data_IF_501424661444
#
_entry.id   IF_501424661444
#
_cell.length_a   1.000
_cell.length_b   1.000
_cell.length_c   1.000
_cell.angle_alpha   90.00
_cell.angle_beta   90.00
_cell.angle_gamma   90.00
#
_symmetry.space_group_name_H-M   'P 1'
#
loop_
_entity.id
_entity.type
_entity.pdbx_description
1 polymer ?
#
# COMPACT_ATOMS: atom_id res chain seq x y z
N UNK A 1 17.88 48.22 -21.33
CA UNK A 1 16.88 47.73 -22.21
C UNK A 1 15.57 48.91 -22.17
N UNK A 2 15.16 49.22 -20.84
CA UNK A 2 13.81 50.04 -20.66
C UNK A 2 13.98 51.56 -21.72
N UNK A 3 14.94 52.22 -22.11
CA UNK A 3 15.45 53.20 -23.37
C UNK A 3 14.87 53.16 -24.39
N UNK A 4 14.64 52.21 -25.05
CA UNK A 4 13.69 51.76 -26.38
C UNK A 4 13.30 51.95 -26.78
N UNK A 5 12.99 52.82 -27.62
CA UNK A 5 11.60 53.06 -27.89
C UNK A 5 10.69 51.90 -28.89
N UNK A 6 11.64 51.43 -29.62
CA UNK A 6 10.35 50.02 -30.34
C UNK A 6 10.34 48.63 -29.47
N UNK A 7 9.27 48.07 -29.62
CA UNK A 7 9.07 47.13 -28.70
C UNK A 7 9.59 45.68 -29.50
N UNK A 8 10.05 45.56 -30.59
CA UNK A 8 10.08 44.27 -31.20
C UNK A 8 12.34 44.26 -30.82
N UNK A 9 12.43 45.56 -31.02
CA UNK A 9 14.11 45.37 -30.82
C UNK A 9 14.53 45.40 -29.54
N UNK A 10 13.39 45.76 -28.64
CA UNK A 10 13.31 45.11 -26.72
C UNK A 10 13.60 43.60 -26.58
N UNK A 11 12.31 42.81 -26.83
CA UNK A 11 12.61 41.46 -26.95
C UNK A 11 13.82 40.84 -27.75
N UNK A 12 14.21 41.20 -28.85
CA UNK A 12 15.66 41.00 -29.21
C UNK A 12 17.13 40.99 -29.06
N UNK A 13 16.64 42.23 -28.15
CA UNK A 13 18.04 42.53 -27.47
C UNK A 13 17.71 41.69 -26.02
N UNK A 14 16.45 41.16 -25.54
CA UNK A 14 16.66 40.61 -24.44
C UNK A 14 17.06 38.81 -24.57
N UNK A 15 16.38 38.42 -25.93
CA UNK A 15 16.69 37.29 -26.17
C UNK A 15 18.14 36.85 -26.22
N UNK A 16 19.62 38.03 -26.93
CA UNK A 16 20.36 37.96 -26.68
C UNK A 16 21.40 38.49 -25.59
N UNK A 17 20.66 39.12 -24.82
CA UNK A 17 20.81 39.66 -23.45
C UNK A 17 21.11 38.03 -22.67
N UNK A 18 20.00 37.53 -22.36
CA UNK A 18 20.10 36.34 -21.76
C UNK A 18 20.73 35.12 -22.04
N UNK A 19 20.75 35.09 -23.75
CA UNK A 19 21.87 34.36 -24.17
C UNK A 19 22.93 34.40 -23.82
N UNK A 20 23.53 35.30 -24.06
CA UNK A 20 24.67 36.02 -23.65
C UNK A 20 25.30 35.38 -21.83
N UNK A 21 24.44 36.24 -21.13
CA UNK A 21 24.91 35.64 -20.06
C UNK A 21 24.12 34.43 -19.31
N UNK A 22 23.79 33.46 -20.09
CA UNK A 22 23.56 32.26 -19.64
C UNK A 22 24.42 31.24 -20.26
N UNK A 23 25.07 31.74 -21.75
CA UNK A 23 26.40 30.91 -21.99
C UNK A 23 27.61 31.57 -21.69
N UNK A 24 27.51 32.25 -20.67
CA UNK A 24 28.52 32.91 -19.87
C UNK A 24 28.59 32.21 -18.33
N UNK A 25 27.72 31.58 -17.70
CA UNK A 25 27.10 30.92 -16.73
C UNK A 25 26.83 31.92 -15.70
N UNK A 26 26.90 33.43 -15.69
CA UNK A 26 26.65 34.30 -14.93
C UNK A 26 25.23 34.57 -14.27
N UNK A 27 24.56 33.71 -13.72
CA UNK A 27 23.63 33.80 -13.05
C UNK A 27 22.97 34.47 -12.19
N UNK A 28 23.67 35.20 -11.51
CA UNK A 28 23.52 36.03 -10.32
C UNK A 28 23.12 37.51 -10.73
N UNK A 29 23.97 37.95 -11.64
CA UNK A 29 23.23 39.27 -12.76
C UNK A 29 22.16 38.84 -13.45
N UNK A 30 21.90 37.81 -14.03
CA UNK A 30 20.73 37.77 -14.48
C UNK A 30 19.62 37.61 -13.43
N UNK A 31 19.86 37.47 -12.09
CA UNK A 31 18.97 37.02 -11.33
C UNK A 31 18.41 38.74 -10.85
N UNK A 32 19.81 39.31 -10.77
CA UNK A 32 19.55 41.03 -9.88
C UNK A 32 18.50 41.66 -10.97
N UNK A 33 18.29 41.21 -11.97
CA UNK A 33 17.90 42.29 -13.04
C UNK A 33 16.04 42.24 -12.66
N UNK A 34 15.51 43.33 -12.83
CA UNK A 34 14.11 43.67 -12.64
C UNK A 34 13.70 43.86 -14.13
N UNK A 35 12.82 42.89 -14.72
CA UNK A 35 12.38 42.78 -16.22
C UNK A 35 11.11 43.56 -16.57
N UNK A 36 10.19 44.06 -15.14
CA UNK A 36 8.47 44.40 -15.59
C UNK A 36 8.09 44.12 -16.54
N UNK A 37 7.40 44.41 -17.40
CA UNK A 37 6.81 44.05 -18.46
C UNK A 37 7.25 43.33 -19.58
N UNK A 38 9.03 42.78 -19.47
CA UNK A 38 9.49 41.50 -20.26
C UNK A 38 9.56 40.80 -19.30
N UNK A 39 8.88 40.12 -18.01
CA UNK A 39 9.02 38.91 -17.12
C UNK A 39 8.96 37.87 -17.93
N UNK A 40 7.55 37.95 -18.83
CA UNK A 40 6.94 36.73 -19.00
C UNK A 40 7.93 36.56 -20.20
N UNK A 41 8.34 37.44 -21.41
CA UNK A 41 9.16 37.46 -22.23
C UNK A 41 10.33 35.69 -21.62
N UNK A 42 11.13 37.26 -20.95
CA UNK A 42 12.04 36.39 -20.22
C UNK A 42 11.59 34.48 -18.89
N UNK A 43 10.77 34.19 -18.66
CA UNK A 43 10.61 33.13 -18.56
C UNK A 43 10.02 32.17 -19.51
N UNK A 44 9.71 32.65 -20.66
CA UNK A 44 9.41 32.04 -21.55
C UNK A 44 10.57 31.58 -22.49
N UNK A 45 11.92 32.73 -22.48
CA UNK A 45 12.65 32.06 -22.95
C UNK A 45 13.94 31.24 -22.23
N UNK A 46 13.68 31.25 -20.62
CA UNK A 46 14.58 30.12 -20.21
C UNK A 46 13.37 28.94 -20.03
N UNK A 47 12.51 28.74 -20.00
CA UNK A 47 11.40 27.79 -20.33
C UNK A 47 11.82 27.00 -21.73
N UNK A 48 11.36 27.59 -22.80
CA UNK A 48 11.85 27.42 -23.54
C UNK A 48 13.46 26.57 -23.83
N UNK A 49 14.62 27.11 -23.33
CA UNK A 49 16.08 26.68 -23.17
C UNK A 49 15.82 25.08 -22.71
N UNK A 50 15.31 25.85 -21.00
CA UNK A 50 15.15 24.21 -20.50
C UNK A 50 14.41 22.96 -20.87
N UNK A 51 13.65 23.30 -21.73
CA UNK A 51 12.84 22.11 -22.70
C UNK A 51 13.68 21.80 -23.93
N UNK A 52 14.26 22.25 -24.43
CA UNK A 52 15.34 22.25 -25.29
C UNK A 52 16.90 21.31 -24.82
N UNK A 53 17.19 21.74 -23.55
CA UNK A 53 18.48 20.89 -22.84
C UNK A 53 17.94 19.92 -22.47
N UNK A 54 18.71 18.76 -22.15
CA UNK A 54 18.77 17.42 -21.57
C UNK A 54 18.23 17.82 -20.08
N UNK A 55 17.39 16.41 -19.38
CA UNK A 55 17.16 16.98 -18.13
C UNK A 55 18.11 16.86 -16.92
N UNK A 56 18.93 15.94 -17.34
CA UNK A 56 19.98 15.38 -15.90
C UNK A 56 21.08 16.88 -16.25
N UNK A 57 21.42 17.18 -16.97
CA UNK A 57 22.25 18.37 -16.92
C UNK A 57 21.63 19.83 -17.09
N UNK A 58 20.61 20.00 -16.41
CA UNK A 58 19.78 21.12 -16.93
C UNK A 58 19.81 22.28 -15.26
N UNK A 59 20.68 23.20 -15.47
CA UNK A 59 21.00 24.05 -14.80
C UNK A 59 19.17 25.25 -14.93
N UNK A 60 18.62 25.16 -15.72
CA UNK A 60 17.79 26.33 -16.27
C UNK A 60 16.38 26.42 -15.47
N UNK A 61 16.07 24.93 -15.28
CA UNK A 61 15.00 24.47 -13.96
C UNK A 61 15.65 24.91 -12.59
N UNK A 62 16.45 24.63 -12.82
CA UNK A 62 17.08 25.29 -10.94
C UNK A 62 17.15 26.64 -10.85
N UNK A 63 17.87 27.34 -11.99
CA UNK A 63 17.71 28.73 -11.90
C UNK A 63 16.05 29.48 -11.68
N UNK A 64 15.39 29.04 -12.95
CA UNK A 64 14.07 29.45 -12.67
C UNK A 64 13.31 28.71 -11.68
N UNK A 65 13.86 28.17 -10.87
CA UNK A 65 13.22 28.02 -9.58
C UNK A 65 13.50 28.83 -8.20
N UNK A 66 14.84 29.18 -8.42
CA UNK A 66 15.34 29.94 -7.48
C UNK A 66 15.05 31.61 -7.65
N UNK A 67 15.02 31.46 -8.82
CA UNK A 67 14.49 33.16 -9.51
C UNK A 67 12.62 32.91 -9.45
N UNK A 68 12.02 32.14 -9.33
CA UNK A 68 10.29 32.27 -8.84
C UNK A 68 10.40 32.68 -6.76
N UNK A 69 11.20 31.76 -6.60
CA UNK A 69 11.40 31.32 -4.90
C UNK A 69 11.69 33.49 -4.47
N UNK A 70 12.35 33.75 -4.95
CA UNK A 70 13.03 35.08 -4.76
C UNK A 70 12.54 36.00 -5.05
N UNK A 71 10.94 36.02 -5.74
CA UNK A 71 10.21 37.55 -5.99
C UNK A 71 8.93 37.02 -5.21
N UNK A 72 8.94 35.91 -4.22
CA UNK A 72 8.03 35.72 -2.58
C UNK A 72 6.66 35.08 -3.13
N UNK A 73 5.37 35.44 -2.53
CA UNK A 73 4.13 34.78 -2.46
C UNK A 73 3.62 34.76 -3.71
N UNK A 74 3.36 35.25 -4.91
CA UNK A 74 2.25 34.96 -5.64
C UNK A 74 3.40 34.11 -6.73
N UNK A 75 4.48 33.52 -6.38
CA UNK A 75 4.95 33.04 -7.54
C UNK A 75 5.50 31.43 -7.42
N UNK A 76 5.10 31.37 -5.96
CA UNK A 76 5.22 29.92 -5.34
C UNK A 76 4.78 28.68 -6.03
N UNK A 77 3.19 29.40 -6.63
CA UNK A 77 3.02 27.93 -7.89
C UNK A 77 3.46 27.79 -9.00
N UNK A 78 4.36 28.89 -9.72
CA UNK A 78 5.04 28.68 -10.49
C UNK A 78 6.50 27.91 -10.45
N UNK A 79 6.88 28.03 -9.38
CA UNK A 79 8.89 27.61 -8.58
C UNK A 79 7.81 26.27 -8.85
N UNK A 80 6.70 25.71 -7.96
CA UNK A 80 6.69 23.76 -7.90
C UNK A 80 6.09 23.56 -9.03
N UNK A 81 5.68 24.68 -10.14
CA UNK A 81 5.10 24.01 -11.34
C UNK A 81 6.33 23.92 -12.28
N UNK A 82 7.49 24.25 -12.36
CA UNK A 82 9.04 24.39 -12.69
C UNK A 82 9.29 23.33 -12.24
N UNK A 83 9.32 23.30 -10.60
CA UNK A 83 10.36 21.66 -10.20
C UNK A 83 9.67 20.49 -11.13
N UNK A 84 8.17 20.60 -10.77
CA UNK A 84 7.75 19.30 -11.31
C UNK A 84 7.50 18.83 -12.48
N UNK A 85 8.01 20.24 -13.71
CA UNK A 85 7.51 19.72 -15.04
C UNK A 85 9.06 18.86 -15.21
N UNK A 86 10.27 19.74 -14.46
CA UNK A 86 11.53 18.96 -14.57
C UNK A 86 11.49 17.21 -14.41
N UNK A 87 10.83 17.19 -12.91
CA UNK A 87 10.99 15.69 -12.30
C UNK A 87 9.75 14.71 -13.27
N UNK A 88 9.31 15.59 -14.09
CA UNK A 88 8.06 14.70 -15.05
C UNK A 88 9.04 14.50 -15.95
N UNK A 89 9.83 15.05 -16.62
CA UNK A 89 10.93 15.13 -17.76
C UNK A 89 12.07 13.66 -17.18
N UNK A 90 12.33 14.11 -16.30
CA UNK A 90 13.34 12.98 -15.68
C UNK A 90 12.80 11.12 -15.34
N UNK A 91 11.42 11.19 -15.07
CA UNK A 91 10.18 10.01 -15.17
C UNK A 91 10.86 9.13 -16.52
N UNK A 92 11.32 9.57 -17.73
CA UNK A 92 11.70 9.11 -18.89
C UNK A 92 13.31 8.53 -18.95
N UNK A 93 14.02 8.89 -18.07
CA UNK A 93 14.80 8.39 -17.76
C UNK A 93 15.62 7.37 -16.31
N UNK A 94 16.10 6.25 -17.20
CA UNK A 94 16.27 5.00 -16.53
C UNK A 94 17.79 4.85 -15.71
N UNK A 95 18.06 5.91 -15.02
CA UNK A 95 19.22 6.12 -14.50
C UNK A 95 18.99 6.92 -12.85
N UNK A 96 19.85 6.15 -12.53
CA UNK A 96 20.17 6.39 -10.25
C UNK A 96 20.29 7.62 -10.12
N UNK A 97 20.95 8.68 -10.92
CA UNK A 97 20.88 10.33 -11.10
C UNK A 97 19.86 10.95 -11.25
N UNK A 98 19.10 10.48 -12.38
CA UNK A 98 18.14 10.78 -12.78
C UNK A 98 17.51 10.62 -11.54
N UNK A 99 16.44 9.45 -10.75
CA UNK A 99 15.68 9.27 -10.21
C UNK A 99 16.15 9.78 -8.94
N UNK A 100 17.20 9.81 -8.67
CA UNK A 100 18.13 11.10 -7.28
C UNK A 100 17.75 12.78 -7.46
N UNK A 101 17.69 13.35 -8.68
CA UNK A 101 17.39 14.40 -9.70
C UNK A 101 15.74 14.69 -9.15
N UNK A 102 14.96 13.37 -9.52
CA UNK A 102 13.70 13.54 -9.75
C UNK A 102 12.94 13.21 -8.46
N UNK A 103 13.36 12.57 -7.66
CA UNK A 103 12.78 12.96 -6.10
C UNK A 103 13.44 14.15 -5.23
N UNK A 104 14.45 15.09 -5.55
CA UNK A 104 14.55 16.55 -5.16
C UNK A 104 13.60 17.41 -5.96
N UNK A 105 13.54 17.44 -6.99
CA UNK A 105 12.41 18.17 -7.75
C UNK A 105 11.28 18.17 -7.27
N UNK A 106 10.69 17.06 -7.13
CA UNK A 106 9.19 16.48 -6.43
C UNK A 106 9.01 16.97 -4.91
N UNK A 107 10.53 16.85 -4.29
CA UNK A 107 10.36 17.32 -3.02
C UNK A 107 10.64 19.19 -2.82
N UNK A 108 11.05 19.62 -4.07
CA UNK A 108 10.94 20.95 -4.00
C UNK A 108 9.80 21.73 -4.84
N UNK A 109 9.23 21.04 -5.49
CA UNK A 109 7.75 21.10 -5.71
C UNK A 109 7.08 21.09 -4.85
N UNK A 110 6.65 20.06 -3.87
CA UNK A 110 5.41 20.20 -2.52
C UNK A 110 6.10 21.23 -1.83
N UNK A 111 7.38 21.41 -1.34
CA UNK A 111 7.39 22.49 -0.65
C UNK A 111 7.07 23.57 -1.05
N UNK A 112 7.03 24.19 -2.29
CA UNK A 112 6.60 24.71 -3.03
C UNK A 112 5.16 25.15 -3.09
N UNK A 113 4.23 24.27 -3.50
CA UNK A 113 3.14 24.19 -3.03
C UNK A 113 2.41 24.27 -1.64
N UNK A 114 3.49 23.54 -0.72
CA UNK A 114 2.91 23.82 0.50
C UNK A 114 2.89 25.16 1.33
N UNK A 115 4.09 26.30 0.17
CA UNK A 115 3.91 27.76 0.77
C UNK A 115 2.47 28.44 0.26
N UNK A 116 1.84 27.64 -1.04
CA UNK A 116 0.79 28.39 -1.18
C UNK A 116 -0.30 28.75 -0.84
N UNK A 117 -1.55 29.49 -0.89
CA UNK A 117 -2.73 29.24 -0.96
C UNK A 117 -3.70 27.68 -1.38
N UNK A 118 -4.62 27.00 -0.31
CA UNK A 118 -5.02 25.78 -0.84
C UNK A 118 -5.59 25.96 -2.46
N UNK A 119 -6.63 26.92 -2.70
CA UNK A 119 -7.07 27.38 -4.10
C UNK A 119 -6.09 27.04 -5.02
N UNK A 120 -4.70 27.82 -5.14
CA UNK A 120 -4.19 27.88 -6.27
C UNK A 120 -3.08 26.59 -6.20
N UNK A 121 -3.15 26.02 -5.54
CA UNK A 121 -2.40 24.31 -5.33
C UNK A 121 -2.66 22.88 -6.49
N UNK A 122 -2.45 23.93 -7.75
CA UNK A 122 -2.96 22.36 -8.92
C UNK A 122 -1.59 23.28 -9.61
N UNK A 123 -1.31 21.86 -10.29
CA UNK A 123 -0.37 22.11 -11.91
C UNK A 123 -0.71 21.17 -13.10
N UNK A 124 -0.75 21.94 -14.08
CA UNK A 124 -1.01 21.16 -15.32
C UNK A 124 0.02 20.30 -15.36
N UNK A 125 -0.38 18.67 -15.78
CA UNK A 125 0.30 17.83 -16.21
C UNK A 125 1.01 18.18 -17.62
N UNK A 126 2.53 17.85 -17.85
CA UNK A 126 3.27 18.15 -19.32
C UNK A 126 2.46 16.70 -19.85
N UNK A 127 1.94 17.18 -20.87
CA UNK A 127 1.67 15.44 -22.38
C UNK A 127 2.66 14.98 -22.15
N UNK A 128 2.74 13.63 -22.15
CA UNK A 128 2.94 12.47 -22.80
C UNK A 128 2.95 12.74 -24.58
N UNK A 129 2.85 12.68 -25.39
CA UNK A 129 2.54 12.86 -27.02
C UNK A 129 2.26 11.31 -27.25
N UNK A 130 2.72 10.21 -26.48
CA UNK A 130 2.14 9.35 -26.66
C UNK A 130 0.25 8.22 -25.78
N UNK A 131 0.32 9.41 -25.37
CA UNK A 131 -1.74 9.10 -24.68
C UNK A 131 -2.28 8.64 -26.06
N UNK A 132 -2.66 7.37 -26.17
CA UNK A 132 -3.45 6.99 -26.83
C UNK A 132 -4.52 7.63 -27.17
N UNK A 133 -5.05 8.01 -28.67
CA UNK A 133 -6.51 8.57 -28.65
C UNK A 133 -7.68 7.49 -28.00
N UNK A 134 -8.48 8.40 -27.33
CA UNK A 134 -9.83 7.77 -26.66
C UNK A 134 -10.29 7.74 -27.96
N UNK A 135 -10.91 6.96 -28.01
CA UNK A 135 -11.96 6.70 -29.68
C UNK A 135 -13.66 6.24 -28.55
N UNK A 136 -14.23 7.16 -28.30
CA UNK A 136 -15.52 7.08 -28.16
C UNK A 136 -16.23 7.09 -29.43
N UNK A 137 -17.25 5.37 -29.21
CA UNK A 137 -18.05 4.99 -30.50
C UNK A 137 -19.66 5.59 -29.75
N UNK A 138 -20.27 6.76 -30.28
CA UNK A 138 -21.82 7.40 -30.17
C UNK A 138 -22.50 5.94 -30.50
N UNK A 139 -23.88 5.95 -29.40
CA UNK A 139 -24.72 4.69 -30.13
C UNK A 139 -24.73 5.65 -31.24
N UNK A 140 -26.06 4.56 -32.33
CA UNK A 140 -26.46 4.87 -33.38
C UNK A 140 -27.92 5.63 -33.00
N UNK A 141 -28.16 6.98 -33.42
CA UNK A 141 -29.57 7.60 -33.18
C UNK A 141 -31.00 6.14 -33.75
N UNK A 142 -31.67 5.90 -33.10
CA UNK A 142 -32.79 4.99 -33.41
C UNK A 142 -33.26 5.12 -34.24
N UNK A 143 -33.18 3.84 -35.54
CA UNK A 143 -34.04 4.12 -36.85
C UNK A 143 -32.92 4.55 -37.96
N UNK A 144 -31.81 5.11 -37.59
CA UNK A 144 -30.63 5.38 -38.86
C UNK A 144 -30.00 3.96 -38.99
N UNK A 145 -29.44 3.70 -40.61
CA UNK A 145 -28.75 3.14 -41.22
C UNK A 145 -27.13 3.62 -41.11
N UNK A 146 -27.10 4.76 -40.72
CA UNK A 146 -25.91 4.98 -40.59
C UNK A 146 -24.74 4.36 -39.85
N UNK A 147 -23.45 4.58 -40.30
CA UNK A 147 -22.69 4.04 -39.67
C UNK A 147 -22.61 4.93 -37.88
N UNK A 148 -21.60 4.10 -37.26
CA UNK A 148 -21.70 4.59 -35.72
C UNK A 148 -20.44 5.95 -35.45
N UNK A 149 -20.79 7.19 -35.47
CA UNK A 149 -20.04 8.20 -35.00
C UNK A 149 -18.94 8.11 -33.95
N UNK A 150 -17.65 7.92 -34.53
CA UNK A 150 -16.40 7.72 -34.29
C UNK A 150 -15.63 8.98 -33.79
N UNK A 151 -15.72 9.56 -32.16
CA UNK A 151 -15.50 10.52 -31.73
C UNK A 151 -13.83 10.39 -31.21
N UNK A 152 -13.03 10.57 -31.89
CA UNK A 152 -11.02 11.04 -31.48
C UNK A 152 -11.36 11.99 -30.64
N UNK A 153 -11.40 12.03 -29.26
CA UNK A 153 -10.83 13.08 -28.13
C UNK A 153 -9.21 13.10 -28.07
N UNK A 154 -8.60 13.94 -28.21
CA UNK A 154 -7.21 13.86 -27.56
C UNK A 154 -7.42 14.85 -26.07
N UNK A 155 -7.21 13.93 -24.87
CA UNK A 155 -6.81 14.57 -23.42
C UNK A 155 -5.79 15.48 -24.11
N UNK A 156 -6.13 16.93 -23.68
CA UNK A 156 -5.22 17.88 -23.87
C UNK A 156 -5.03 18.92 -22.63
N UNK A 157 -5.44 18.50 -21.45
CA UNK A 157 -5.31 19.15 -20.32
C UNK A 157 -5.77 18.42 -18.92
N UNK A 158 -4.76 17.90 -17.85
CA UNK A 158 -4.87 16.83 -17.24
C UNK A 158 -4.42 18.11 -15.73
N UNK A 159 -5.47 18.27 -15.18
CA UNK A 159 -4.97 19.17 -13.83
C UNK A 159 -4.70 18.51 -12.58
N UNK A 160 -3.48 18.16 -11.83
CA UNK A 160 -2.96 17.51 -10.80
C UNK A 160 -2.89 18.29 -10.03
N UNK A 161 -3.84 18.08 -8.76
CA UNK A 161 -3.69 18.34 -6.95
C UNK A 161 -2.61 18.26 -6.17
N UNK A 162 -1.94 18.42 -5.30
CA UNK A 162 -0.77 18.51 -4.01
C UNK A 162 -1.08 16.90 -3.85
N UNK A 163 -1.81 16.07 -3.36
CA UNK A 163 -2.11 15.00 -3.24
C UNK A 163 -1.38 14.39 -4.01
N UNK A 164 -1.81 14.57 -5.16
CA UNK A 164 -1.60 13.39 -6.35
C UNK A 164 -0.04 13.66 -6.59
N UNK A 165 1.01 14.81 -6.24
CA UNK A 165 2.24 14.67 -6.85
C UNK A 165 3.04 14.45 -5.63
N UNK A 166 2.43 14.35 -4.21
CA UNK A 166 2.40 13.54 -3.06
C UNK A 166 2.50 12.25 -3.45
N UNK A 167 1.56 11.55 -3.98
CA UNK A 167 1.64 10.29 -4.53
C UNK A 167 2.75 9.74 -5.80
N UNK A 168 2.87 10.91 -6.73
CA UNK A 168 3.96 10.97 -7.51
C UNK A 168 5.39 10.51 -6.72
N UNK A 169 6.25 11.63 -6.00
CA UNK A 169 6.70 11.82 -5.13
C UNK A 169 7.22 10.07 -3.59
N UNK A 170 5.85 9.71 -3.42
CA UNK A 170 6.04 8.54 -3.20
C UNK A 170 6.37 7.13 -3.91
N UNK A 171 6.12 7.26 -5.29
CA UNK A 171 6.70 6.37 -6.13
C UNK A 171 7.97 6.31 -6.03
N UNK A 172 8.34 7.54 -6.72
CA UNK A 172 10.00 8.27 -6.78
C UNK A 172 10.55 7.86 -6.34
N UNK A 173 10.46 8.32 -4.72
CA UNK A 173 11.20 7.27 -3.60
C UNK A 173 11.08 6.22 -2.71
N UNK A 174 10.05 5.53 -3.49
CA UNK A 174 10.33 3.96 -3.97
C UNK A 174 11.00 3.43 -4.99
N UNK A 175 10.94 3.88 -5.76
CA UNK A 175 11.65 3.47 -6.84
C UNK A 175 13.74 3.37 -6.81
N UNK A 176 13.42 4.77 -6.13
CA UNK A 176 14.84 5.33 -5.75
C UNK A 176 15.56 4.24 -4.49
N UNK A 177 14.76 3.99 -3.14
CA UNK A 177 14.93 2.97 -2.18
C UNK A 177 15.33 1.61 -3.06
N UNK A 178 14.41 1.33 -3.70
CA UNK A 178 14.58 -0.28 -4.96
C UNK A 178 15.61 -0.33 -5.65
N UNK A 179 16.05 0.77 -6.34
CA UNK A 179 17.29 0.81 -7.15
C UNK A 179 18.66 1.08 -6.26
N UNK A 180 18.41 1.66 -5.18
CA UNK A 180 20.01 1.72 -4.83
C UNK A 180 19.94 0.04 -3.86
N UNK A 181 19.01 -0.67 -4.01
CA UNK A 181 19.40 -1.47 -3.23
C UNK A 181 19.90 -3.39 -4.46
N UNK A 182 18.80 -3.31 -5.55
CA UNK A 182 19.01 -3.92 -7.09
C UNK A 182 19.60 -2.88 -8.06
N UNK A 183 20.32 -2.74 -8.40
CA UNK A 183 20.96 -2.10 -9.79
C UNK A 183 20.06 -2.64 -10.97
N UNK A 184 20.00 -4.23 -10.65
CA UNK A 184 19.02 -4.36 -11.85
C UNK A 184 17.56 -4.11 -11.82
N UNK A 185 17.10 -3.44 -11.31
CA UNK A 185 16.20 -2.65 -11.21
C UNK A 185 16.18 -1.47 -12.02
N UNK A 186 16.85 -0.88 -12.33
CA UNK A 186 17.24 0.20 -13.28
C UNK A 186 16.68 0.23 -15.03
N UNK A 187 16.99 -1.36 -15.04
CA UNK A 187 16.45 -1.64 -16.35
C UNK A 187 15.16 -1.45 -16.18
N UNK A 188 13.95 -1.59 -15.93
CA UNK A 188 12.77 -2.42 -15.46
C UNK A 188 11.54 -1.29 -15.40
N UNK A 189 11.92 -0.23 -15.87
CA UNK A 189 11.26 1.37 -15.20
C UNK A 189 9.99 0.79 -14.96
N UNK A 190 9.27 0.28 -13.99
CA UNK A 190 8.43 -0.03 -14.01
C UNK A 190 6.87 0.90 -13.61
N UNK A 191 6.16 0.94 -14.46
CA UNK A 191 4.94 2.24 -14.59
C UNK A 191 3.94 1.86 -13.75
N UNK A 192 3.46 0.69 -13.26
CA UNK A 192 2.11 0.60 -12.34
C UNK A 192 2.89 0.29 -11.07
N UNK A 193 2.03 0.98 -10.35
CA UNK A 193 2.41 1.23 -8.66
C UNK A 193 2.15 -0.46 -8.10
N UNK A 194 1.18 -1.25 -8.47
CA UNK A 194 1.07 -2.50 -7.98
C UNK A 194 2.16 -3.65 -8.04
N UNK A 195 3.08 -3.64 -9.47
CA UNK A 195 4.34 -3.99 -9.73
C UNK A 195 5.36 -3.56 -8.82
N UNK A 196 5.40 -2.67 -8.61
CA UNK A 196 6.10 -1.89 -7.91
C UNK A 196 5.90 -2.35 -6.10
N UNK A 197 5.14 -2.06 -5.68
CA UNK A 197 4.77 -2.66 -4.30
C UNK A 197 5.20 -4.00 -4.44
N UNK A 198 4.75 -5.39 -5.38
CA UNK A 198 5.09 -6.78 -5.66
C UNK A 198 6.80 -6.85 -5.33
N UNK A 199 7.38 -5.75 -6.20
CA UNK A 199 9.20 -5.82 -6.34
C UNK A 199 9.55 -5.62 -4.85
N UNK A 200 8.81 -4.71 -4.33
CA UNK A 200 9.32 -4.11 -3.26
C UNK A 200 8.98 -5.28 -1.80
N UNK A 201 8.29 -5.62 -1.71
CA UNK A 201 7.81 -6.89 -1.33
C UNK A 201 8.72 -8.14 -1.80
N UNK A 202 9.28 -8.16 -2.29
CA UNK A 202 10.34 -9.37 -3.04
C UNK A 202 11.34 -8.99 -2.26
N UNK A 203 11.79 -7.78 -2.30
CA UNK A 203 13.33 -7.61 -2.28
C UNK A 203 13.38 -7.33 -0.97
N UNK A 204 12.13 -7.37 0.29
CA UNK A 204 12.05 -7.15 1.52
C UNK A 204 11.82 -5.90 2.14
N UNK A 205 11.96 -5.11 1.61
CA UNK A 205 11.64 -3.68 1.63
C UNK A 205 9.98 -3.56 2.09
N UNK A 206 9.54 -3.97 3.15
CA UNK A 206 8.00 -4.12 3.64
C UNK A 206 7.20 -3.08 4.21
N UNK A 207 8.01 -1.94 4.88
CA UNK A 207 7.30 -0.68 5.44
C UNK A 207 7.23 0.12 3.83
N UNK A 208 8.06 0.12 3.19
CA UNK A 208 7.96 0.90 1.82
C UNK A 208 6.75 0.30 0.88
N UNK A 209 6.41 -0.86 0.86
CA UNK A 209 5.02 -1.23 0.18
C UNK A 209 3.97 -0.75 0.82
N UNK A 210 3.70 -1.19 1.99
CA UNK A 210 2.69 -1.10 2.95
C UNK A 210 2.33 0.13 3.14
N UNK A 211 3.42 1.31 2.77
CA UNK A 211 2.93 2.80 2.81
C UNK A 211 2.37 3.11 1.24
N UNK A 212 3.40 2.84 0.35
CA UNK A 212 2.75 2.70 -0.81
C UNK A 212 1.13 1.51 -1.03
N UNK A 213 0.98 0.81 -0.38
CA UNK A 213 -0.80 0.16 -0.52
C UNK A 213 -1.58 1.22 -0.08
N UNK A 214 -1.29 2.10 1.07
CA UNK A 214 -2.07 3.38 1.75
C UNK A 214 -2.12 4.37 1.16
N UNK A 215 -1.35 4.85 0.33
CA UNK A 215 -1.30 5.88 -0.80
C UNK A 215 -1.79 5.65 -1.88
N UNK A 216 -2.19 4.84 -2.31
CA UNK A 216 -2.85 3.78 -3.91
C UNK A 216 -4.35 3.32 -3.50
N UNK A 217 -4.74 2.85 -2.38
CA UNK A 217 -5.59 2.06 -1.93
C UNK A 217 -5.35 1.02 -2.54
N UNK A 218 -4.31 -0.06 -2.54
CA UNK A 218 -4.17 -1.36 -2.72
C UNK A 218 -4.17 -2.34 -1.77
N UNK A 219 -4.76 -3.60 -2.01
CA UNK A 219 -5.35 -4.52 -0.92
C UNK A 219 -3.64 -5.09 -0.14
N UNK A 220 -3.63 -5.11 0.95
CA UNK A 220 -2.15 -5.25 1.71
C UNK A 220 -2.27 -6.86 1.52
N UNK A 221 -3.06 -7.89 1.59
CA UNK A 221 -2.69 -9.46 1.30
C UNK A 221 -1.11 -9.46 0.61
N UNK A 222 -0.89 -8.81 -0.82
CA UNK A 222 -0.42 -9.72 -1.36
C UNK A 222 1.35 -9.87 -0.87
N UNK A 223 1.37 -8.44 0.25
CA UNK A 223 2.10 -7.94 0.68
C UNK A 223 2.73 -9.18 1.86
N UNK A 224 1.76 -9.60 2.40
CA UNK A 224 1.55 -10.28 3.83
C UNK A 224 2.08 -11.78 3.25
N UNK A 225 1.23 -12.07 2.45
CA UNK A 225 1.81 -13.44 2.26
C UNK A 225 3.48 -13.90 1.90
N UNK A 226 4.42 -12.69 0.87
CA UNK A 226 5.54 -12.44 0.12
C UNK A 226 6.22 -12.88 1.96
N UNK A 227 5.98 -11.72 3.11
CA UNK A 227 6.38 -11.59 4.26
C UNK A 227 6.52 -12.57 4.98
N UNK A 228 5.25 -13.28 5.01
CA UNK A 228 5.61 -14.32 5.74
C UNK A 228 6.21 -15.68 5.19
N UNK A 229 6.11 -16.11 3.44
CA UNK A 229 6.86 -16.56 3.30
C UNK A 229 8.28 -16.60 3.58
N UNK A 230 8.49 -15.12 3.39
CA UNK A 230 10.39 -14.87 3.99
C UNK A 230 10.86 -15.17 5.13
N UNK A 231 9.75 -14.87 6.44
CA UNK A 231 10.16 -15.39 7.65
C UNK A 231 10.13 -16.80 7.76
N UNK A 232 9.56 -17.63 7.05
CA UNK A 232 9.48 -19.13 6.87
C UNK A 232 11.06 -19.22 6.32
N UNK A 233 11.09 -19.07 5.11
CA UNK A 233 12.26 -19.09 4.48
C UNK A 233 13.48 -18.82 5.48
N UNK A 234 13.26 -17.66 6.46
CA UNK A 234 14.82 -17.13 7.16
C UNK A 234 15.04 -18.21 7.99
N UNK A 235 13.68 -19.24 8.81
CA UNK A 235 14.65 -19.92 9.58
C UNK A 235 15.18 -21.22 9.07
N UNK A 236 15.05 -20.93 7.89
CA UNK A 236 16.23 -22.11 7.46
C UNK A 236 17.58 -21.65 6.10
N UNK A 237 17.63 -20.67 6.29
CA UNK A 237 18.65 -19.66 5.81
C UNK A 237 19.55 -18.98 6.49
N UNK A 238 20.85 -18.30 5.84
CA UNK A 238 21.79 -17.47 6.65
C UNK A 238 21.29 -16.45 7.39
N UNK A 239 21.97 -16.10 8.49
CA UNK A 239 20.98 -15.37 9.48
C UNK A 239 21.67 -13.93 8.90
N UNK A 240 22.88 -13.93 7.92
CA UNK A 240 23.66 -12.59 7.66
C UNK A 240 22.27 -12.35 6.01
N UNK A 241 21.87 -13.36 5.39
CA UNK A 241 20.87 -12.73 4.25
C UNK A 241 19.97 -11.69 4.96
N UNK A 242 19.31 -12.90 6.11
CA UNK A 242 17.88 -12.08 6.74
C UNK A 242 18.41 -10.92 7.28
N UNK A 243 19.53 -9.91 8.11
CA UNK A 243 20.05 -9.23 8.33
C UNK A 243 19.98 -8.22 7.48
N UNK A 244 20.20 -8.33 6.20
CA UNK A 244 20.40 -7.39 5.14
C UNK A 244 19.34 -6.82 4.37
N UNK A 245 18.14 -7.44 4.63
CA UNK A 245 16.32 -7.27 4.26
C UNK A 245 16.09 -6.26 5.26
N UNK A 246 16.23 -7.04 6.82
CA UNK A 246 15.80 -6.27 8.23
C UNK A 246 16.62 -5.12 8.22
N UNK A 247 17.09 -4.72 8.14
CA UNK A 247 17.86 -3.74 8.17
C UNK A 247 17.21 -2.28 7.04
N UNK A 248 16.73 -2.89 5.63
CA UNK A 248 16.18 -1.82 5.06
C UNK A 248 14.51 -1.40 5.35
N UNK A 249 14.32 -1.78 6.56
CA UNK A 249 12.98 -1.59 7.00
C UNK A 249 12.90 -1.21 8.15
N UNK A 250 14.03 -0.20 8.52
CA UNK A 250 14.24 0.87 9.67
C UNK A 250 13.80 0.36 10.89
N UNK A 251 14.09 -0.50 11.58
CA UNK A 251 13.55 -0.82 12.78
C UNK A 251 13.36 -0.17 13.91
N UNK A 252 14.31 1.05 13.89
CA UNK A 252 14.29 2.05 14.87
C UNK A 252 12.97 2.30 15.67
N UNK A 253 11.93 2.43 15.36
CA UNK A 253 10.73 3.45 15.29
C UNK A 253 9.94 1.94 15.83
N UNK A 254 10.44 0.95 16.03
CA UNK A 254 9.04 -0.29 16.36
C UNK A 254 9.63 -1.06 18.10
N UNK A 255 8.77 -1.18 19.21
CA UNK A 255 9.51 -1.97 19.75
C UNK A 255 10.27 -3.67 19.90
N UNK A 256 11.28 -3.48 19.07
CA UNK A 256 11.27 -4.57 18.48
C UNK A 256 12.65 -5.21 19.85
N UNK A 257 12.59 -6.46 20.29
CA UNK A 257 14.04 -6.87 21.10
C UNK A 257 13.97 -7.86 20.67
N UNK A 258 14.87 -8.90 20.42
CA UNK A 258 15.89 -9.46 19.65
C UNK A 258 16.80 -9.78 19.66
N UNK A 259 17.91 -11.30 20.06
CA UNK A 259 19.26 -10.86 19.60
C UNK A 259 19.40 -12.02 18.16
N UNK A 260 18.18 -12.53 17.95
CA UNK A 260 18.24 -13.49 16.49
C UNK A 260 17.39 -12.53 15.45
N UNK A 261 17.80 -12.62 14.04
CA UNK A 261 17.30 -12.02 13.21
C UNK A 261 15.88 -12.73 13.09
N UNK A 262 15.51 -13.75 13.50
CA UNK A 262 14.22 -15.17 12.87
C UNK A 262 13.68 -14.39 14.16
N UNK A 263 13.78 -14.06 15.41
CA UNK A 263 13.08 -13.26 16.49
C UNK A 263 12.48 -11.64 16.02
N UNK A 264 13.12 -11.54 15.32
CA UNK A 264 13.24 -9.88 14.86
C UNK A 264 11.97 -9.77 13.87
N UNK A 265 12.55 -10.82 12.89
CA UNK A 265 11.82 -10.54 11.68
C UNK A 265 10.10 -11.10 12.23
N UNK A 266 10.18 -12.26 13.03
CA UNK A 266 8.54 -12.25 13.63
C UNK A 266 8.24 -11.38 14.54
N UNK A 267 8.75 -10.68 15.11
CA UNK A 267 8.19 -9.42 16.10
C UNK A 267 7.73 -7.93 15.00
N UNK A 268 8.76 -8.20 13.45
CA UNK A 268 8.78 -7.20 12.99
C UNK A 268 7.20 -7.42 12.30
N UNK A 269 6.80 -8.96 11.42
CA UNK A 269 5.70 -8.95 10.94
C UNK A 269 4.12 -8.87 11.93
N UNK A 270 4.50 -9.47 13.19
CA UNK A 270 3.65 -9.25 14.74
C UNK A 270 3.33 -8.09 14.39
N UNK A 271 4.15 -7.12 14.73
CA UNK A 271 3.91 -5.45 14.68
C UNK A 271 3.15 -4.97 13.53
N UNK A 272 3.50 -4.95 12.51
CA UNK A 272 3.30 -4.15 11.09
C UNK A 272 1.59 -5.07 11.09
N UNK A 273 1.17 -6.42 11.13
CA UNK A 273 0.12 -6.91 11.36
C UNK A 273 -1.17 -6.35 11.81
N UNK A 274 -0.22 -6.17 13.76
CA UNK A 274 -1.58 -5.14 14.34
C UNK A 274 -1.59 -3.74 13.46
N UNK A 275 -0.49 -3.02 13.36
CA UNK A 275 -0.72 -1.75 12.91
C UNK A 275 -1.97 -1.68 11.25
N UNK A 276 -1.76 -2.51 10.80
CA UNK A 276 -2.63 -2.61 9.48
C UNK A 276 -3.81 -2.91 9.49
N UNK A 277 -4.24 -3.89 10.27
CA UNK A 277 -5.41 -4.36 10.24
C UNK A 277 -6.25 -3.95 11.07
N UNK A 278 -7.19 -3.37 11.02
CA UNK A 278 -8.18 -2.72 11.89
C UNK A 278 -9.00 -3.57 13.12
N UNK A 279 -9.68 -3.01 14.19
CA UNK A 279 -10.43 -3.70 14.36
C UNK A 279 -11.59 -4.76 14.69
N UNK A 280 -11.63 -6.26 15.09
CA UNK A 280 -12.59 -7.34 13.96
C UNK A 280 -12.14 -7.56 12.62
N UNK A 281 -11.40 -7.13 11.75
CA UNK A 281 -10.73 -7.53 10.75
C UNK A 281 -10.12 -8.69 11.16
N UNK A 282 -10.10 -9.81 10.07
CA UNK A 282 -9.38 -10.98 10.04
C UNK A 282 -8.92 -11.38 8.50
N UNK A 283 -8.98 -10.46 7.90
CA UNK A 283 -7.98 -10.44 6.37
C UNK A 283 -6.67 -10.87 6.37
N UNK A 284 -6.26 -10.20 7.18
CA UNK A 284 -4.67 -9.90 7.28
C UNK A 284 -4.32 -11.33 8.07
N UNK A 285 -4.78 -11.80 9.06
CA UNK A 285 -4.73 -13.04 9.97
C UNK A 285 -5.03 -14.11 8.84
N UNK A 286 -6.16 -14.44 8.49
CA UNK A 286 -6.57 -14.79 7.17
C UNK A 286 -5.38 -15.83 6.48
N UNK A 287 -5.08 -14.36 5.64
CA UNK A 287 -3.51 -14.75 4.40
C UNK A 287 -2.76 -15.35 5.42
N UNK A 288 -1.86 -14.78 6.33
CA UNK A 288 -1.03 -14.96 6.92
C UNK A 288 -1.16 -16.29 7.48
N UNK A 289 -1.89 -16.79 8.27
CA UNK A 289 -1.87 -18.19 8.66
C UNK A 289 -2.56 -19.22 7.43
N UNK A 290 -3.09 -19.11 6.19
CA UNK A 290 -3.30 -19.95 5.54
C UNK A 290 -1.97 -20.02 4.74
N UNK A 291 -1.30 -18.99 4.07
CA UNK A 291 0.12 -19.18 4.31
C UNK A 291 0.83 -20.21 4.34
N UNK A 292 0.88 -20.03 6.09
CA UNK A 292 2.04 -20.74 6.79
C UNK A 292 1.24 -22.14 6.55
N UNK A 293 -0.21 -22.58 6.89
CA UNK A 293 -0.60 -23.94 6.72
C UNK A 293 -0.65 -24.61 5.01
N UNK A 294 -0.35 -23.75 4.11
CA UNK A 294 -0.12 -24.07 2.80
C UNK A 294 1.15 -24.43 2.78
N UNK A 295 2.52 -23.66 3.47
CA UNK A 295 3.64 -24.31 3.74
C UNK A 295 4.06 -25.07 4.88
N UNK A 296 3.32 -25.69 5.33
CA UNK A 296 3.09 -27.00 6.59
C UNK A 296 4.16 -26.61 7.56
N UNK A 297 4.04 -25.18 7.78
CA UNK A 297 4.57 -24.31 9.01
C UNK A 297 3.93 -24.49 10.02
N UNK A 298 4.29 -24.39 11.07
CA UNK A 298 3.85 -24.55 12.97
C UNK A 298 3.79 -22.73 12.84
N UNK A 299 1.83 -22.80 13.41
CA UNK A 299 1.40 -21.59 13.68
C UNK A 299 2.03 -20.71 15.11
N UNK A 300 2.60 -19.49 15.23
CA UNK A 300 3.08 -19.24 16.68
C UNK A 300 1.65 -19.00 17.28
N UNK A 301 2.11 -18.79 18.58
CA UNK A 301 1.70 -18.48 19.65
C UNK A 301 0.31 -17.34 19.77
N UNK A 302 1.41 -16.08 19.56
CA UNK A 302 0.96 -14.70 19.79
C UNK A 302 -0.42 -14.69 18.48
N UNK A 303 0.11 -15.65 17.03
CA UNK A 303 -1.19 -15.30 16.04
C UNK A 303 -2.16 -16.31 15.92
N UNK A 304 -2.16 -17.49 16.58
CA UNK A 304 -3.12 -17.99 17.27
C UNK A 304 -4.29 -17.33 18.32
N UNK A 305 -3.68 -17.17 19.00
CA UNK A 305 -3.70 -16.30 20.22
C UNK A 305 -5.24 -15.01 20.28
N UNK A 306 -4.20 -14.09 18.98
CA UNK A 306 -4.98 -13.03 18.32
C UNK A 306 -5.71 -13.43 17.67
N UNK A 307 -6.33 -14.57 16.92
CA UNK A 307 -6.81 -14.88 15.90
C UNK A 307 -8.32 -15.60 16.70
N UNK A 308 -8.01 -16.48 17.51
CA UNK A 308 -9.18 -16.53 18.36
C UNK A 308 -9.46 -15.49 18.88
N UNK A 309 -9.26 -14.79 19.46
CA UNK A 309 -9.71 -13.29 19.73
C UNK A 309 -10.51 -12.93 19.08
N UNK A 310 -10.44 -12.77 17.97
CA UNK A 310 -11.23 -12.01 16.55
C UNK A 310 -12.16 -13.04 15.85
N UNK A 311 -11.55 -14.36 15.90
CA UNK A 311 -12.85 -15.14 14.67
C UNK A 311 -12.24 -16.62 15.21
N UNK A 312 -12.24 -17.37 15.66
CA UNK A 312 -11.83 -18.52 16.09
C UNK A 312 -12.48 -19.90 15.22
N UNK A 313 -14.26 -19.08 14.62
CA UNK A 313 -14.52 -19.85 13.80
C UNK A 313 -13.87 -20.18 12.21
N UNK A 314 -13.38 -18.96 11.65
CA UNK A 314 -12.52 -18.95 10.81
C UNK A 314 -11.13 -19.75 10.64
N UNK A 315 -10.64 -20.05 12.34
CA UNK A 315 -9.62 -20.02 12.18
C UNK A 315 -9.26 -21.79 12.36
N UNK A 316 -10.82 -22.42 12.94
CA UNK A 316 -11.12 -23.80 12.74
C UNK A 316 -11.32 -24.02 11.74
N UNK A 317 -12.51 -23.16 10.49
CA UNK A 317 -12.84 -23.92 9.03
C UNK A 317 -10.75 -24.34 8.23
N UNK A 318 -9.74 -22.86 8.30
CA UNK A 318 -8.66 -23.13 8.09
C UNK A 318 -7.82 -24.21 8.41
N UNK A 319 -7.75 -24.66 9.85
CA UNK A 319 -7.31 -25.92 10.03
C UNK A 319 -7.87 -27.29 9.48
N UNK A 320 -9.16 -27.41 9.52
CA UNK A 320 -10.13 -28.35 8.92
C UNK A 320 -9.46 -28.68 7.21
N UNK A 321 -9.68 -27.53 6.27
CA UNK A 321 -9.82 -27.15 5.03
C UNK A 321 -8.02 -27.77 4.82
N UNK A 322 -7.04 -27.31 5.69
CA UNK A 322 -5.60 -27.69 5.31
C UNK A 322 -5.02 -29.21 5.51
N UNK A 323 -6.11 -30.05 6.25
CA UNK A 323 -5.74 -31.44 6.97
C UNK A 323 -5.41 -31.61 8.18
N UNK A 324 -5.17 -30.52 9.14
CA UNK A 324 -4.60 -30.63 10.22
C UNK A 324 -6.22 -30.69 11.58
N UNK A 325 -5.67 -31.94 11.55
CA UNK A 325 -7.15 -32.42 12.09
C UNK A 325 -7.02 -32.34 13.69
N UNK A 326 -5.74 -32.80 14.26
CA UNK A 326 -5.88 -32.61 15.68
C UNK A 326 -5.66 -31.32 15.75
N UNK A 327 -4.75 -30.18 15.52
CA UNK A 327 -5.40 -28.70 15.76
C UNK A 327 -6.49 -28.40 15.59
N UNK A 328 -7.23 -28.53 14.75
CA UNK A 328 -8.72 -28.85 14.57
C UNK A 328 -9.32 -28.95 15.73
N UNK A 329 -9.41 -30.71 16.04
CA UNK A 329 -10.22 -30.98 17.21
C UNK A 329 -9.81 -30.49 18.44
N UNK A 330 -8.52 -29.65 18.75
CA UNK A 330 -7.91 -29.47 20.27
C UNK A 330 -8.75 -27.59 19.70
N UNK A 331 -8.87 -27.06 19.25
CA UNK A 331 -9.25 -25.51 18.93
C UNK A 331 -10.90 -26.22 18.81
N UNK A 332 -11.71 -26.96 18.41
CA UNK A 332 -12.53 -27.48 18.49
C UNK A 332 -13.47 -27.59 20.02
N UNK A 333 -12.61 -28.01 20.90
CA UNK A 333 -12.50 -28.33 22.04
C UNK A 333 -12.48 -26.87 23.14
N UNK A 334 -11.43 -26.50 22.68
CA UNK A 334 -11.20 -25.43 23.26
C UNK A 334 -12.51 -24.18 23.08
N UNK A 335 -12.83 -24.40 21.74
CA UNK A 335 -14.02 -23.08 21.48
C UNK A 335 -15.35 -23.40 22.27
N UNK A 336 -15.56 -24.94 22.32
CA UNK A 336 -16.87 -25.31 23.52
C UNK A 336 -16.80 -25.10 24.64
N UNK A 337 -15.70 -25.27 24.80
CA UNK A 337 -15.47 -24.99 26.56
C UNK A 337 -15.54 -23.32 27.14
N UNK A 338 -14.79 -22.72 26.11
CA UNK A 338 -15.24 -21.51 26.18
C UNK A 338 -16.65 -20.76 26.16
N UNK A 339 -17.15 -21.63 25.28
CA UNK A 339 -19.09 -21.18 24.99
C UNK A 339 -19.70 -21.64 26.19
N UNK A 340 -19.13 -22.82 27.05
CA UNK A 340 -19.71 -23.35 28.48
C UNK A 340 -19.01 -22.57 29.51
N UNK A 341 -18.62 -21.56 28.93
CA UNK A 341 -17.77 -20.53 30.29
C UNK A 341 -16.76 -21.04 31.35
N UNK A 342 -16.08 -21.60 30.38
CA UNK A 342 -14.29 -22.08 30.40
C UNK A 342 -13.75 -21.59 29.53
N UNK A 343 -12.74 -20.18 30.06
CA UNK A 343 -11.83 -19.51 29.62
C UNK A 343 -12.75 -18.35 28.01
N UNK A 344 -13.60 -18.07 28.47
CA UNK A 344 -14.00 -16.83 27.45
C UNK A 344 -13.07 -16.06 26.91
N UNK A 345 -12.64 -15.45 27.98
CA UNK A 345 -11.66 -14.48 27.80
C UNK A 345 -10.36 -14.74 26.58
N UNK A 346 -9.92 -15.99 26.57
CA UNK A 346 -9.19 -16.61 24.87
C UNK A 346 -9.78 -16.48 24.05
N UNK A 347 -11.26 -16.37 23.70
CA UNK A 347 -11.77 -16.18 22.51
C UNK A 347 -12.53 -14.90 22.72
N UNK A 348 -12.01 -14.01 23.27
CA UNK A 348 -12.80 -12.41 23.28
C UNK A 348 -14.09 -12.66 23.26
N UNK A 349 -15.01 -13.48 24.14
CA UNK A 349 -16.50 -13.83 24.60
C UNK A 349 -16.57 -12.85 26.03
N UNK A 350 -17.03 -11.39 25.91
CA UNK A 350 -17.63 -11.05 27.00
C UNK A 350 -18.72 -11.76 27.83
N UNK A 351 -19.49 -12.41 27.64
CA UNK A 351 -20.69 -13.10 28.22
C UNK A 351 -20.54 -14.37 27.82
N UNK A 352 -21.05 -15.29 28.67
CA UNK A 352 -21.01 -16.80 28.35
C UNK A 352 -22.92 -16.99 27.87
N UNK A 353 -23.04 -18.09 27.37
CA UNK A 353 -24.31 -18.68 26.80
C UNK A 353 -25.24 -18.45 28.44
N UNK A 354 -25.70 -17.72 27.76
CA UNK A 354 -27.12 -16.89 28.58
C UNK A 354 -28.16 -16.73 27.88
N UNK A 355 -29.17 -17.07 28.43
CA UNK A 355 -30.39 -16.88 27.55
C UNK A 355 -30.77 -15.09 27.45
N UNK A 356 -30.37 -14.10 27.89
CA UNK A 356 -30.62 -12.93 27.78
C UNK A 356 -29.67 -12.44 26.94
N UNK A 357 -28.48 -12.64 26.50
CA UNK A 357 -27.58 -12.40 25.86
C UNK A 357 -27.71 -13.10 23.96
N UNK A 358 -27.06 -12.15 23.34
CA UNK A 358 -26.76 -12.10 21.95
C UNK A 358 -26.18 -13.66 21.87
N UNK A 359 -27.25 -14.71 20.44
CA UNK A 359 -26.82 -16.19 20.25
C UNK A 359 -25.45 -16.13 19.63
N UNK A 360 -24.91 -17.08 20.29
CA UNK A 360 -23.67 -17.65 19.57
C UNK A 360 -23.75 -18.41 18.54
N UNK A 361 -22.65 -17.92 17.56
CA UNK A 361 -22.72 -18.75 15.93
C UNK A 361 -21.43 -19.48 16.41
N UNK A 362 -21.49 -20.38 16.76
CA UNK A 362 -20.31 -22.23 16.79
C UNK A 362 -20.66 -22.46 15.21
N UNK A 363 -19.61 -23.27 14.88
CA UNK A 363 -19.46 -24.02 12.81
C UNK A 363 -19.92 -25.40 13.25
N UNK A 364 -21.15 -25.67 13.94
CA UNK A 364 -21.87 -26.57 14.41
C UNK A 364 -21.65 -28.12 13.18
N UNK A 365 -21.75 -27.60 11.96
CA UNK A 365 -21.79 -28.15 10.67
C UNK A 365 -19.92 -28.44 10.58
N UNK A 366 -19.09 -27.90 10.83
CA UNK A 366 -17.42 -27.70 10.62
C UNK A 366 -16.95 -29.15 11.70
N UNK A 367 -17.89 -28.85 12.74
CA UNK A 367 -17.60 -29.80 14.06
C UNK A 367 -17.88 -30.96 14.03
N UNK A 368 -19.20 -31.34 13.59
CA UNK A 368 -19.94 -32.22 12.90
C UNK A 368 -19.10 -32.84 11.77
N UNK A 369 -18.80 -32.40 10.42
CA UNK A 369 -17.50 -32.64 9.32
C UNK A 369 -16.36 -32.96 10.48
N UNK A 370 -16.14 -32.59 10.99
CA UNK A 370 -14.49 -32.88 11.48
C UNK A 370 -14.79 -34.23 12.13
N UNK A 371 -15.73 -34.51 13.18
CA UNK A 371 -15.99 -35.77 14.08
C UNK A 371 -16.17 -36.99 13.07
N UNK A 372 -16.71 -36.51 11.76
CA UNK A 372 -17.06 -37.96 10.71
C UNK A 372 -15.60 -38.17 10.54
N UNK A 373 -15.00 -37.35 9.76
CA UNK A 373 -13.43 -37.03 8.97
C UNK A 373 -12.36 -38.02 10.01
N UNK A 374 -12.46 -37.32 11.50
CA UNK A 374 -11.30 -38.06 12.84
C UNK A 374 -12.26 -39.48 12.85
N UNK A 375 -13.28 -39.90 12.75
CA UNK A 375 -13.37 -41.38 12.73
C UNK A 375 -13.43 -42.09 11.85
N UNK A 376 -13.38 -41.68 10.76
CA UNK A 376 -13.05 -42.15 8.83
C UNK A 376 -11.27 -42.84 9.27
N UNK A 377 -10.80 -41.64 9.63
CA UNK A 377 -9.28 -41.79 9.67
C UNK A 377 -8.48 -42.54 11.27
N UNK A 378 -9.58 -42.99 11.77
CA UNK A 378 -9.52 -43.91 13.25
C UNK A 378 -9.65 -45.54 12.74
N UNK A 379 -10.53 -45.49 11.85
CA UNK A 379 -10.95 -46.73 10.89
C UNK A 379 -9.92 -47.44 9.56
N UNK A 380 -9.35 -46.36 9.38
CA UNK A 380 -8.23 -46.30 8.31
C UNK A 380 -6.93 -47.05 8.65
N UNK A 381 -6.42 -46.26 9.72
CA UNK A 381 -5.18 -46.45 10.61
C UNK A 381 -5.42 -47.43 11.69
N UNK A 382 -4.75 -48.78 12.11
CA UNK A 382 -4.35 -49.31 12.98
C UNK A 382 -3.73 -49.22 14.25
N UNK A 383 -3.03 -47.95 14.28
CA UNK A 383 -3.04 -47.67 15.52
C UNK A 383 -3.88 -46.25 15.90
N UNK A 384 -4.95 -45.78 15.49
CA UNK A 384 -5.85 -44.84 16.31
C UNK A 384 -5.43 -43.45 16.89
N UNK A 385 -4.14 -43.21 16.03
CA UNK A 385 -3.23 -41.91 16.99
C UNK A 385 -4.53 -41.14 17.39
N UNK A 386 -5.61 -40.43 16.81
CA UNK A 386 -7.16 -39.60 17.26
C UNK A 386 -7.66 -39.73 17.73
N UNK A 387 -8.22 -40.69 18.09
CA UNK A 387 -9.24 -41.77 19.02
C UNK A 387 -9.23 -40.65 20.55
N UNK A 388 -8.30 -40.72 21.04
CA UNK A 388 -8.90 -39.49 22.39
C UNK A 388 -9.66 -38.24 21.93
N UNK A 389 -8.61 -37.58 20.92
CA UNK A 389 -9.20 -36.48 20.43
C UNK A 389 -10.99 -36.67 19.68
N UNK A 390 -10.73 -37.44 19.07
CA UNK A 390 -12.47 -37.71 18.92
C UNK A 390 -13.20 -38.15 20.00
N UNK A 391 -13.21 -38.34 20.93
CA UNK A 391 -13.44 -38.96 22.22
C UNK A 391 -14.11 -37.54 23.22
N UNK A 392 -13.16 -37.07 23.17
CA UNK A 392 -12.94 -35.50 23.92
C UNK A 392 -14.18 -34.74 22.86
N UNK A 393 -13.82 -34.28 21.65
CA UNK A 393 -14.36 -33.97 21.05
C UNK A 393 -15.84 -34.23 20.93
N UNK A 394 -16.43 -35.75 20.97
CA UNK A 394 -17.90 -35.72 21.02
C UNK A 394 -18.33 -35.76 22.02
N UNK A 395 -18.07 -36.12 23.54
CA UNK A 395 -18.10 -35.71 24.73
C UNK A 395 -18.49 -34.51 24.90
N UNK A 396 -17.69 -33.33 24.70
CA UNK A 396 -17.93 -32.01 24.82
C UNK A 396 -18.86 -31.49 23.98
N UNK A 397 -19.22 -32.12 22.61
CA UNK A 397 -20.27 -31.57 21.42
C UNK A 397 -21.48 -31.84 22.07
N UNK A 398 -21.91 -33.17 22.39
CA UNK A 398 -23.23 -33.78 22.73
C UNK A 398 -23.41 -32.71 24.28
N UNK A 399 -22.49 -32.71 25.27
CA UNK A 399 -22.54 -31.49 26.26
C UNK A 399 -23.54 -30.08 25.83
N UNK A 400 -22.59 -29.50 24.54
CA UNK A 400 -22.93 -28.47 24.08
C UNK A 400 -24.82 -28.61 23.34
N UNK A 401 -24.70 -29.91 23.25
CA UNK A 401 -26.20 -29.71 22.44
C UNK A 401 -27.42 -29.79 23.45
N UNK A 402 -27.07 -29.99 24.63
CA UNK A 402 -28.18 -30.78 25.73
C UNK A 402 -28.05 -29.02 26.25
N UNK A 403 -27.31 -28.71 26.64
CA UNK A 403 -27.53 -27.18 27.27
C UNK A 403 -27.79 -25.70 26.01
N UNK A 404 -27.11 -25.94 24.70
CA UNK A 404 -28.06 -25.10 24.23
C UNK A 404 -29.20 -25.15 23.83
N UNK A 405 -29.89 -26.71 23.58
CA UNK A 405 -30.90 -27.46 23.67
C UNK A 405 -31.92 -26.70 25.19
N UNK A 406 -31.34 -26.74 26.06
CA UNK A 406 -32.21 -25.91 27.54
C UNK A 406 -32.21 -24.79 27.56
N UNK A 407 -31.58 -24.19 26.95
CA UNK A 407 -31.27 -22.76 27.27
C UNK A 407 -31.96 -21.82 26.06
N UNK A 408 -32.16 -22.51 25.21
CA UNK A 408 -33.46 -22.41 23.96
C UNK A 408 -34.89 -22.77 24.24
N UNK A 409 -35.24 -23.21 25.39
CA UNK A 409 -36.34 -23.67 25.64
C UNK A 409 -36.46 -22.48 26.85
N UNK A 410 -35.63 -22.64 27.49
CA UNK A 410 -35.96 -21.18 28.79
C UNK A 410 -35.91 -19.66 27.88
N UNK A 411 -35.22 -19.59 26.89
CA UNK A 411 -35.63 -18.78 26.00
C UNK A 411 -37.02 -18.11 25.97
N UNK A 412 -37.57 -19.39 24.81
CA UNK A 412 -38.78 -19.58 24.28
C UNK A 412 -39.72 -19.19 25.83
N UNK A 413 -39.49 -19.99 26.73
CA UNK A 413 -40.79 -19.62 28.03
C UNK A 413 -40.77 -18.36 28.53
N UNK A 414 -39.17 -17.71 28.36
CA UNK A 414 -38.89 -16.06 28.98
C UNK A 414 -39.96 -15.02 28.46
N UNK A 415 -40.00 -15.58 26.54
CA UNK A 415 -40.48 -14.70 25.53
C UNK A 415 -42.18 -15.15 25.71
N UNK A 416 -42.55 -15.89 26.14
CA UNK A 416 -44.11 -16.53 26.10
C UNK A 416 -44.59 -15.80 27.54
N UNK A 417 -43.86 -16.09 28.44
CA UNK A 417 -44.23 -14.89 29.99
C UNK A 417 -44.46 -14.19 29.71
N UNK A 418 -43.80 -13.20 28.88
CA UNK A 418 -43.59 -11.65 29.01
C UNK A 418 -44.33 -11.07 28.11
N UNK A 419 -45.35 -11.64 27.69
CA UNK A 419 -46.45 -11.09 26.88
C UNK A 419 -48.01 -10.64 27.44
N UNK A 420 -48.32 -11.04 28.35
CA UNK A 420 -48.89 -10.45 29.09
C UNK A 420 -49.11 -8.65 29.46
#
# INVERSE_FOLDING_TARGET
>A
MHSNPDKERKKDNLRELVKTLLDKRDLDTLMSFTYADMQELFCSILFMRARATDAIDNMYYDFLYSYQINRGAPFFRLAGSVMYEQAFRLSQYGTLEALEKQVKCYLASVNAFSLCDPKFTWVIKPFDVEIEEEVIELPREAGSDAEPEVIKLKKQLEVIDLVAIKKELALAIARLKLAKFDKKFITNFMTSPIELIMYLACAGIYKCALSLCTTFDVPYEPVFEIFTQQCLHTTTRDEAITWNWLVENDLHDLPIIGNSAIDVAWQLLQTLLFQYEEEHMTVLHRVVVEKMLNLGAFIPYWLSSSYKKRNASELLRLYYYNGYLNEAAQLACENILAVLNYGGEYFGYEKPLLPEVSPFCLPVNVIDSLLEELDVQNQYDVNRPLEKEYKQLKELFLKYIETSARISNEVCRTKMSGIY
#
